data_IF_992548361525
#
_entry.id   IF_992548361525
#
_cell.length_a   1.000
_cell.length_b   1.000
_cell.length_c   1.000
_cell.angle_alpha   90.00
_cell.angle_beta   90.00
_cell.angle_gamma   90.00
#
_symmetry.space_group_name_H-M   'P 1'
#
loop_
_entity.id
_entity.type
_entity.pdbx_description
1 polymer ?
#
# COMPACT_ATOMS: atom_id res chain seq x y z
N UNK A 1 -18.14 -6.85 -14.03
CA UNK A 1 -17.20 -7.25 -15.33
C UNK A 1 -15.85 -6.90 -14.34
N UNK A 2 -15.25 -6.79 -14.59
CA UNK A 2 -13.78 -6.43 -14.22
C UNK A 2 -12.97 -6.08 -14.90
N UNK A 3 -11.87 -5.04 -15.14
CA UNK A 3 -10.98 -4.62 -15.98
C UNK A 3 -9.68 -4.59 -15.38
N UNK A 4 -8.58 -5.23 -16.21
CA UNK A 4 -7.23 -5.93 -15.21
C UNK A 4 -6.33 -4.73 -15.54
N UNK A 5 -5.75 -3.85 -15.04
CA UNK A 5 -4.57 -3.30 -15.22
C UNK A 5 -3.35 -3.48 -15.42
N UNK A 6 -2.78 -3.23 -16.54
CA UNK A 6 -1.21 -3.69 -17.30
C UNK A 6 -0.22 -3.16 -15.92
N UNK A 7 -0.04 -4.48 -15.44
CA UNK A 7 1.24 -3.78 -14.25
C UNK A 7 2.51 -4.23 -14.37
N UNK A 8 3.76 -3.38 -14.98
CA UNK A 8 4.92 -3.79 -14.96
C UNK A 8 5.22 -3.94 -13.16
N UNK A 9 6.06 -4.90 -13.19
CA UNK A 9 6.19 -5.03 -11.43
C UNK A 9 6.63 -4.06 -10.83
N UNK A 10 6.07 -3.21 -10.19
CA UNK A 10 7.32 -1.65 -10.23
C UNK A 10 6.37 -1.23 -8.86
N UNK A 11 6.91 -1.62 -7.38
CA UNK A 11 6.63 -1.39 -6.38
C UNK A 11 6.13 0.55 -5.76
N UNK A 12 6.56 0.93 -6.69
CA UNK A 12 6.58 2.34 -6.74
C UNK A 12 5.43 2.78 -7.06
N UNK A 13 4.61 2.10 -8.05
CA UNK A 13 3.59 2.41 -8.59
C UNK A 13 2.58 1.22 -8.15
N UNK A 14 2.60 0.64 -7.40
CA UNK A 14 1.73 0.03 -6.56
C UNK A 14 1.04 0.43 -5.71
N UNK A 15 -0.24 0.71 -4.45
CA UNK A 15 -0.52 1.37 -3.58
C UNK A 15 -0.22 0.83 -2.83
N UNK A 16 -0.37 -0.53 -2.91
CA UNK A 16 -0.02 -1.42 -1.23
C UNK A 16 1.33 -1.02 -0.93
N UNK A 17 1.97 -1.19 -2.00
CA UNK A 17 3.65 -0.76 -1.22
C UNK A 17 3.89 0.42 -0.67
N UNK A 18 4.16 1.32 -1.71
CA UNK A 18 4.57 2.86 -1.41
C UNK A 18 3.66 3.53 -0.78
N UNK A 19 2.54 3.17 0.05
CA UNK A 19 1.44 3.83 0.48
C UNK A 19 0.94 2.92 1.56
N UNK A 20 0.36 1.85 1.48
CA UNK A 20 -0.06 0.94 2.68
C UNK A 20 0.57 0.15 3.84
N UNK A 21 1.62 -0.91 2.84
CA UNK A 21 2.70 -1.48 3.75
C UNK A 21 3.67 -0.82 4.51
N UNK A 22 4.02 0.39 3.33
CA UNK A 22 4.90 1.82 4.26
C UNK A 22 4.33 2.40 5.69
N UNK A 23 2.86 2.65 5.68
CA UNK A 23 2.37 3.06 6.95
C UNK A 23 2.36 2.07 8.21
N UNK A 24 2.29 0.57 7.47
CA UNK A 24 1.69 -0.13 8.20
C UNK A 24 3.16 -0.66 8.95
N UNK A 25 4.28 -0.77 8.19
CA UNK A 25 5.60 -1.08 8.90
C UNK A 25 6.04 -0.66 10.01
N UNK A 26 5.72 0.26 10.37
CA UNK A 26 6.11 1.66 11.62
C UNK A 26 5.36 0.81 12.90
N UNK A 27 3.69 0.56 12.56
CA UNK A 27 3.16 -0.27 13.58
C UNK A 27 3.26 -1.64 13.86
N UNK A 28 3.92 -2.42 12.46
CA UNK A 28 4.69 -3.97 13.26
C UNK A 28 6.03 -3.69 13.31
N UNK A 29 6.56 -2.48 13.50
CA UNK A 29 8.31 -2.68 13.82
C UNK A 29 7.97 -3.00 15.50
N UNK A 30 6.71 -2.27 16.21
CA UNK A 30 7.21 -3.02 17.78
C UNK A 30 6.48 -4.49 18.02
N UNK A 31 5.62 -5.07 17.08
CA UNK A 31 4.98 -5.84 17.36
C UNK A 31 5.48 -7.21 17.37
N UNK A 32 5.44 -8.19 18.03
CA UNK A 32 6.32 -9.55 18.41
C UNK A 32 4.81 -10.83 18.15
N UNK A 33 4.60 -11.13 17.20
CA UNK A 33 3.69 -12.50 16.98
C UNK A 33 3.89 -13.48 17.26
N UNK A 34 3.19 -14.56 18.15
CA UNK A 34 3.37 -15.85 18.36
C UNK A 34 2.79 -16.58 17.69
N UNK A 35 1.60 -16.51 17.16
CA UNK A 35 0.91 -17.14 15.83
C UNK A 35 0.09 -16.89 14.49
N UNK A 36 -0.25 -17.59 14.13
CA UNK A 36 -0.97 -16.66 12.86
C UNK A 36 -2.56 -16.14 13.11
N UNK A 37 -3.32 -16.86 13.97
CA UNK A 37 -4.26 -15.77 14.72
C UNK A 37 -4.13 -14.83 15.16
N UNK A 38 -2.66 -14.48 15.76
CA UNK A 38 -2.28 -13.12 16.40
C UNK A 38 -2.10 -12.48 15.00
N UNK A 39 -1.39 -12.42 14.24
CA UNK A 39 -1.16 -11.87 13.03
C UNK A 39 -2.85 -11.25 12.25
N UNK A 40 -3.26 -12.22 12.53
CA UNK A 40 -5.10 -11.98 11.36
C UNK A 40 -6.04 -11.40 11.94
N UNK A 41 -5.99 -11.41 13.32
CA UNK A 41 -6.53 -10.56 14.43
C UNK A 41 -5.87 -8.80 14.77
N UNK A 42 -4.82 -8.74 15.18
CA UNK A 42 -3.97 -7.76 14.85
C UNK A 42 -3.84 -6.43 13.16
N UNK A 43 -3.87 -7.46 11.89
CA UNK A 43 -4.35 -6.80 10.71
C UNK A 43 -5.86 -6.99 10.70
N UNK A 44 -6.75 -7.07 10.89
CA UNK A 44 -8.16 -6.89 11.29
C UNK A 44 -8.25 -5.61 12.05
N UNK A 45 -7.68 -5.81 13.24
CA UNK A 45 -7.89 -4.23 14.01
C UNK A 45 -7.25 -3.25 13.33
N UNK A 46 -5.57 -3.74 12.95
CA UNK A 46 -5.09 -2.13 12.13
C UNK A 46 -5.77 -1.78 11.18
N UNK A 47 -6.42 -2.32 10.10
CA UNK A 47 -7.18 -2.22 8.92
C UNK A 47 -8.81 -1.35 9.61
N UNK A 48 -9.08 -1.67 10.56
CA UNK A 48 -10.78 -1.32 10.93
C UNK A 48 -10.39 0.09 11.83
N UNK A 49 -9.24 0.47 12.34
CA UNK A 49 -8.82 1.27 13.05
C UNK A 49 -8.55 2.67 11.95
N UNK A 50 -8.16 2.31 10.95
CA UNK A 50 -8.17 3.44 9.83
C UNK A 50 -9.13 3.97 9.16
N UNK A 51 -8.76 5.53 9.50
CA UNK A 51 -9.66 5.96 8.20
C UNK A 51 -9.66 6.26 6.85
N UNK A 52 -11.18 6.16 6.14
CA UNK A 52 -11.19 5.83 4.62
C UNK A 52 -10.08 6.34 3.95
N UNK A 53 -9.93 8.28 4.85
CA UNK A 53 -8.70 8.89 4.01
C UNK A 53 -7.77 8.44 3.88
N UNK A 54 -6.54 7.27 4.92
CA UNK A 54 -5.72 6.84 3.97
C UNK A 54 -6.10 5.56 3.26
N UNK A 55 -6.52 4.96 2.84
CA UNK A 55 -6.60 4.13 1.70
C UNK A 55 -6.74 5.45 0.16
N UNK A 56 -8.12 6.16 0.22
CA UNK A 56 -7.80 7.55 -0.25
C UNK A 56 -7.07 8.35 -0.86
N UNK A 57 -5.77 8.49 -0.07
CA UNK A 57 -4.82 9.08 -0.22
C UNK A 57 -4.06 8.02 -1.23
N UNK A 58 -3.67 6.71 -0.95
CA UNK A 58 -2.86 6.17 -1.79
C UNK A 58 -3.44 6.05 -2.97
N UNK A 59 -4.19 5.99 -3.44
CA UNK A 59 -5.26 5.94 -5.00
C UNK A 59 -5.16 6.77 -5.34
N UNK A 60 -5.21 8.10 -4.91
CA UNK A 60 -4.96 9.38 -5.64
C UNK A 60 -3.62 9.92 -5.91
N UNK A 61 -2.74 9.31 -5.29
CA UNK A 61 -1.01 9.88 -5.24
C UNK A 61 -0.67 8.52 -6.91
N UNK A 62 -1.47 7.55 -7.37
CA UNK A 62 -1.08 7.01 -8.41
C UNK A 62 -0.89 8.00 -9.35
N UNK A 63 -1.98 9.05 -10.13
CA UNK A 63 -1.32 9.79 -11.62
C UNK A 63 0.08 10.58 -11.09
N UNK A 64 0.09 11.41 -9.97
CA UNK A 64 0.97 11.99 -9.89
C UNK A 64 2.13 11.22 -10.11
N UNK A 65 2.29 9.71 -9.54
CA UNK A 65 3.61 8.61 -9.72
C UNK A 65 3.79 8.14 -11.16
N UNK A 66 2.85 8.21 -11.70
CA UNK A 66 2.64 7.77 -13.38
C UNK A 66 3.14 8.73 -14.12
N UNK A 67 2.50 9.95 -13.75
CA UNK A 67 3.22 11.28 -14.29
C UNK A 67 5.08 11.36 -14.03
N UNK A 68 5.59 11.09 -12.85
CA UNK A 68 6.84 11.11 -12.35
C UNK A 68 7.77 10.06 -13.48
N UNK A 69 7.23 8.54 -13.44
CA UNK A 69 7.70 7.86 -14.45
C UNK A 69 7.66 8.39 -15.74
N UNK A 70 6.46 8.67 -16.39
CA UNK A 70 6.65 9.09 -18.01
C UNK A 70 7.57 10.15 -17.85
N UNK A 71 7.75 10.99 -17.42
CA UNK A 71 8.60 12.09 -17.08
C UNK A 71 10.48 11.75 -16.88
N UNK A 72 10.48 10.63 -16.47
CA UNK A 72 11.50 9.93 -16.14
C UNK A 72 11.86 9.23 -17.29
N UNK A 73 11.59 8.45 -18.10
CA UNK A 73 11.24 7.83 -19.53
C UNK A 73 11.63 6.33 -18.71
N UNK A 74 10.85 6.02 -17.24
CA UNK A 74 10.57 4.70 -16.96
C UNK A 74 11.93 4.82 -15.76
N UNK A 75 12.80 5.68 -15.51
CA UNK A 75 13.49 5.63 -14.45
C UNK A 75 12.80 5.82 -13.60
N UNK A 76 13.00 4.96 -12.06
CA UNK A 76 13.32 5.60 -10.59
C UNK A 76 13.59 6.46 -9.89
#
# INVERSE_FOLDING_TARGET
KWDVSPHPYSPDLAPSDYWLFRRMQHDLADHRFISFADIENWLRTWIASKDESLFRGGVRKLPEKLEKVVASDGKY
#
